data_IF_115088238882
#
_entry.id   IF_115088238882
#
_cell.length_a   1.000
_cell.length_b   1.000
_cell.length_c   1.000
_cell.angle_alpha   90.00
_cell.angle_beta   90.00
_cell.angle_gamma   90.00
#
_symmetry.space_group_name_H-M   'P 1'
#
loop_
_entity.id
_entity.type
_entity.pdbx_description
1 polymer ?
#
# COMPACT_ATOMS: atom_id res chain seq x y z
N UNK A 1 11.79 -4.79 -27.25
CA UNK A 1 12.40 -4.46 -28.43
C UNK A 1 13.67 -4.19 -28.08
N UNK A 2 14.71 -4.84 -28.26
CA UNK A 2 15.89 -4.32 -27.73
C UNK A 2 16.48 -2.69 -28.52
N UNK A 3 16.80 -1.92 -27.24
CA UNK A 3 17.04 -0.94 -27.46
C UNK A 3 19.01 -0.76 -27.37
N UNK A 4 19.58 -0.27 -28.38
CA UNK A 4 20.97 -0.44 -29.24
C UNK A 4 21.52 0.55 -28.09
N UNK A 5 21.93 0.94 -27.04
CA UNK A 5 23.31 2.30 -26.77
C UNK A 5 24.34 1.74 -27.47
N UNK A 6 24.87 2.46 -27.92
CA UNK A 6 26.72 2.66 -28.31
C UNK A 6 28.01 1.25 -27.19
N UNK A 7 28.20 0.87 -27.76
CA UNK A 7 29.10 -0.11 -27.10
C UNK A 7 28.19 -1.68 -26.76
N UNK A 8 27.68 -2.18 -27.92
CA UNK A 8 27.32 -3.60 -27.91
C UNK A 8 26.35 -4.02 -26.41
N UNK A 9 25.54 -3.00 -25.75
CA UNK A 9 25.04 -3.66 -24.66
C UNK A 9 23.26 -3.35 -25.04
N UNK A 10 22.95 -4.77 -24.90
CA UNK A 10 21.87 -4.70 -25.37
C UNK A 10 20.36 -4.15 -23.81
N UNK A 11 19.98 -3.13 -24.41
CA UNK A 11 19.16 -2.79 -23.12
C UNK A 11 17.81 -3.23 -23.64
N UNK A 12 17.06 -4.27 -22.31
CA UNK A 12 15.53 -4.61 -22.88
C UNK A 12 14.61 -3.95 -21.59
N UNK A 13 13.65 -3.39 -22.38
CA UNK A 13 12.72 -3.03 -21.24
C UNK A 13 11.49 -3.99 -21.23
N UNK A 14 11.21 -4.27 -20.17
CA UNK A 14 10.55 -5.27 -19.55
C UNK A 14 8.89 -3.89 -19.74
N UNK A 15 7.52 -4.74 -20.30
CA UNK A 15 6.74 -4.41 -20.31
C UNK A 15 5.55 -4.35 -19.55
N UNK A 16 4.80 -3.04 -18.97
CA UNK A 16 3.65 -3.32 -17.74
C UNK A 16 2.48 -3.87 -18.03
N UNK A 17 1.64 -4.27 -17.24
CA UNK A 17 0.55 -4.51 -17.37
C UNK A 17 -0.42 -3.55 -17.29
N UNK A 18 -1.45 -4.09 -18.38
CA UNK A 18 -3.10 -3.19 -18.48
C UNK A 18 -4.11 -4.07 -18.61
N UNK A 19 -4.84 -3.16 -17.86
CA UNK A 19 -6.64 -3.93 -17.94
C UNK A 19 -7.17 -2.84 -18.54
N UNK A 20 -8.00 -3.55 -19.34
CA UNK A 20 -8.85 -2.74 -20.75
C UNK A 20 -10.51 -3.35 -20.06
N UNK A 21 -11.52 -2.54 -20.72
CA UNK A 21 -13.08 -3.30 -20.94
C UNK A 21 -12.47 -4.19 -21.86
N UNK A 22 -14.05 -5.31 -21.04
CA UNK A 22 -13.50 -6.56 -21.07
C UNK A 22 -13.05 -7.91 -20.73
N UNK A 23 -11.61 -7.45 -19.97
CA UNK A 23 -11.21 -8.26 -19.22
C UNK A 23 -10.98 -8.13 -17.99
N UNK A 24 -11.55 -6.62 -17.54
CA UNK A 24 -11.90 -6.28 -15.90
C UNK A 24 -12.70 -4.61 -15.98
N UNK A 25 -13.14 -5.32 -14.36
CA UNK A 25 -14.50 -4.13 -14.27
C UNK A 25 -14.41 -2.47 -14.75
N UNK A 26 -12.86 -2.18 -14.73
CA UNK A 26 -12.51 -1.11 -14.45
C UNK A 26 -10.62 -0.91 -15.32
N UNK A 27 -10.27 0.47 -15.85
CA UNK A 27 -9.52 0.59 -16.37
C UNK A 27 -8.22 0.86 -15.12
N UNK A 28 -7.11 -0.27 -15.57
CA UNK A 28 -6.13 0.10 -14.67
C UNK A 28 -4.76 -0.14 -15.67
N UNK A 29 -3.85 0.57 -15.07
CA UNK A 29 -1.82 0.19 -15.51
C UNK A 29 -0.86 -0.21 -14.22
N UNK A 30 0.23 -0.86 -14.31
CA UNK A 30 1.36 -0.74 -13.33
C UNK A 30 2.48 -1.18 -14.84
N UNK A 31 3.69 -0.48 -13.62
CA UNK A 31 4.57 -0.74 -14.61
C UNK A 31 5.95 -0.03 -13.75
N UNK A 32 6.66 -2.16 -13.49
CA UNK A 32 7.82 -1.60 -12.60
C UNK A 32 6.86 -3.12 -11.74
N UNK A 33 5.79 -2.74 -10.76
CA UNK A 33 4.96 -3.73 -9.88
C UNK A 33 4.93 -5.03 -10.21
N UNK A 34 4.63 -5.36 -11.75
CA UNK A 34 4.87 -6.64 -12.47
C UNK A 34 5.85 -7.47 -12.52
N UNK A 35 7.00 -6.70 -12.32
CA UNK A 35 8.46 -7.06 -12.03
C UNK A 35 8.51 -8.07 -10.63
N UNK A 36 7.53 -7.72 -10.07
CA UNK A 36 7.99 -7.60 -8.74
C UNK A 36 7.01 -9.18 -8.42
N UNK A 37 5.88 -9.00 -9.15
CA UNK A 37 4.81 -10.14 -9.17
C UNK A 37 4.97 -11.62 -9.82
N UNK A 38 6.12 -11.12 -10.96
CA UNK A 38 6.73 -12.24 -12.12
C UNK A 38 8.07 -12.63 -10.63
N UNK A 39 8.69 -12.23 -9.72
CA UNK A 39 9.66 -12.55 -8.61
C UNK A 39 8.63 -13.44 -8.10
N UNK A 40 7.41 -13.38 -6.99
CA UNK A 40 7.06 -13.95 -5.96
C UNK A 40 6.31 -15.00 -6.92
N UNK A 41 6.02 -15.17 -8.55
CA UNK A 41 5.73 -16.39 -9.25
C UNK A 41 6.82 -17.37 -9.47
N UNK A 42 8.31 -16.47 -9.43
CA UNK A 42 9.36 -17.26 -9.74
C UNK A 42 9.72 -17.98 -8.18
N UNK A 43 9.17 -17.70 -7.22
CA UNK A 43 9.91 -17.99 -6.06
C UNK A 43 8.25 -19.26 -5.17
N UNK A 44 7.20 -19.13 -6.14
CA UNK A 44 6.17 -20.00 -5.72
C UNK A 44 5.82 -19.48 -6.93
N UNK A 45 5.88 -20.66 -7.88
CA UNK A 45 5.20 -21.12 -8.73
C UNK A 45 3.53 -21.43 -9.29
N UNK A 46 2.78 -21.71 -8.31
CA UNK A 46 1.35 -21.98 -7.96
C UNK A 46 0.76 -21.41 -6.81
N UNK A 47 1.22 -20.05 -6.68
CA UNK A 47 0.69 -19.06 -6.07
C UNK A 47 -0.47 -18.48 -6.52
N UNK A 48 -1.48 -18.85 -5.86
CA UNK A 48 -3.13 -18.16 -5.54
C UNK A 48 -3.36 -17.48 -4.29
N UNK A 49 -3.44 -16.43 -4.90
CA UNK A 49 -4.21 -15.55 -3.26
C UNK A 49 -4.20 -14.09 -3.83
N UNK A 50 -4.08 -12.88 -2.88
CA UNK A 50 -4.02 -11.61 -3.06
C UNK A 50 -2.58 -11.17 -2.61
N UNK A 51 -1.85 -10.49 -3.77
CA UNK A 51 -0.55 -9.60 -3.43
C UNK A 51 -0.78 -8.11 -3.26
N UNK A 52 -0.56 -7.44 -2.05
CA UNK A 52 -0.14 -6.10 -2.28
C UNK A 52 1.09 -5.79 -2.18
N UNK A 53 1.07 -4.78 -3.15
CA UNK A 53 2.76 -3.88 -3.22
C UNK A 53 2.15 -2.36 -2.74
N UNK A 54 2.37 -2.19 -1.74
CA UNK A 54 2.44 -0.77 -1.22
C UNK A 54 3.32 0.11 -1.34
N UNK A 55 2.76 1.21 -2.27
CA UNK A 55 3.41 2.56 -2.38
C UNK A 55 2.57 3.70 -2.45
N UNK A 56 3.31 4.82 -3.45
CA UNK A 56 2.40 6.12 -3.44
C UNK A 56 1.01 5.41 -4.20
N UNK A 57 1.09 4.57 -5.10
CA UNK A 57 -0.12 4.43 -5.69
C UNK A 57 0.04 2.73 -5.45
N UNK A 58 -0.50 2.23 -4.54
CA UNK A 58 -0.51 0.72 -3.92
C UNK A 58 -1.08 -0.40 -5.10
N UNK A 59 -0.62 -1.19 -5.23
CA UNK A 59 -1.30 -2.27 -5.90
C UNK A 59 -1.58 -3.16 -5.55
N UNK A 60 -2.78 -3.99 -5.71
CA UNK A 60 -3.61 -5.42 -5.55
C UNK A 60 -3.64 -6.14 -6.75
N UNK A 61 -3.04 -6.99 -6.21
CA UNK A 61 -2.89 -8.03 -7.91
C UNK A 61 -3.84 -9.61 -7.29
N UNK A 62 -4.53 -10.11 -7.75
CA UNK A 62 -5.21 -11.20 -7.71
C UNK A 62 -4.63 -12.56 -8.43
N UNK A 63 -3.79 -13.28 -7.84
CA UNK A 63 -3.25 -14.08 -8.80
C UNK A 63 -4.12 -15.81 -8.73
N UNK A 64 -4.00 -16.36 -9.90
CA UNK A 64 -4.32 -17.72 -9.34
C UNK A 64 -3.18 -18.68 -10.27
N UNK A 65 -2.95 -19.60 -9.57
CA UNK A 65 -2.14 -20.29 -10.35
C UNK A 65 -0.18 -19.44 -10.64
N UNK A 66 0.23 -18.29 -10.41
CA UNK A 66 1.13 -17.93 -10.57
C UNK A 66 0.32 -16.62 -11.66
N UNK A 67 -0.65 -17.02 -12.12
CA UNK A 67 -0.89 -15.54 -13.26
C UNK A 67 -2.15 -14.77 -12.78
N UNK A 68 -1.84 -13.52 -12.74
CA UNK A 68 -2.41 -11.99 -12.24
C UNK A 68 -3.76 -12.52 -13.07
N UNK A 69 -4.76 -12.72 -12.80
CA UNK A 69 -5.77 -12.06 -13.31
C UNK A 69 -6.80 -11.00 -13.40
N UNK A 70 -6.27 -10.19 -12.04
CA UNK A 70 -7.25 -9.13 -11.65
C UNK A 70 -6.02 -8.25 -11.25
N UNK A 71 -5.90 -7.21 -11.21
CA UNK A 71 -5.11 -6.33 -10.53
C UNK A 71 -5.93 -4.71 -10.55
N UNK A 72 -6.12 -3.87 -9.37
CA UNK A 72 -6.68 -2.42 -8.56
C UNK A 72 -5.51 -1.76 -8.15
N UNK A 73 -5.59 -0.48 -8.63
CA UNK A 73 -4.56 0.60 -8.44
C UNK A 73 -5.20 1.44 -7.08
N UNK A 74 -4.82 1.88 -5.81
CA UNK A 74 -5.35 2.76 -5.19
C UNK A 74 -4.45 3.79 -5.00
N UNK A 75 -4.77 5.17 -4.83
CA UNK A 75 -3.92 6.33 -4.40
C UNK A 75 -3.37 6.74 -3.17
N UNK A 76 -3.52 5.63 -2.32
CA UNK A 76 -3.63 5.76 -0.91
C UNK A 76 -2.01 6.65 -0.53
N UNK A 77 -1.02 6.30 -0.65
CA UNK A 77 0.29 7.24 -0.81
C UNK A 77 0.09 8.46 -1.14
N UNK A 78 -0.11 8.74 -2.34
CA UNK A 78 -0.50 10.24 -2.99
C UNK A 78 -1.66 11.09 -1.91
N UNK A 79 -2.56 10.12 -1.74
CA UNK A 79 -3.90 11.06 -1.33
C UNK A 79 -3.76 11.25 0.12
N UNK A 80 -2.43 10.60 1.16
CA UNK A 80 -2.11 10.74 2.50
C UNK A 80 -1.20 12.18 2.17
N UNK A 81 -0.28 12.16 1.12
CA UNK A 81 0.61 13.31 0.87
C UNK A 81 -0.12 14.54 0.65
N UNK A 82 -0.94 14.72 -0.01
CA UNK A 82 -2.10 15.58 -0.20
C UNK A 82 -2.64 16.61 0.78
N UNK A 83 -3.40 14.94 1.30
CA UNK A 83 -3.71 15.66 2.82
C UNK A 83 -3.11 16.10 3.82
N UNK A 84 -2.08 15.49 3.74
CA UNK A 84 -0.90 16.04 4.81
C UNK A 84 -0.44 17.07 4.45
N UNK A 85 -0.31 17.47 3.27
CA UNK A 85 1.03 18.89 2.86
C UNK A 85 -0.01 19.61 2.27
N UNK A 86 -1.29 19.57 1.82
CA UNK A 86 -1.93 20.69 0.82
C UNK A 86 -2.98 20.90 0.97
N UNK A 87 -3.63 20.36 2.57
CA UNK A 87 -5.02 20.42 2.87
C UNK A 87 -5.02 21.41 3.77
N UNK A 88 -6.31 21.79 4.44
CA UNK A 88 -6.17 22.45 6.04
C UNK A 88 -5.62 21.29 7.19
N UNK A 89 -5.13 19.97 6.99
CA UNK A 89 -4.81 19.49 7.74
C UNK A 89 -3.59 19.76 8.11
N UNK A 90 -2.38 20.39 7.09
CA UNK A 90 -1.19 20.23 7.02
C UNK A 90 -1.10 21.19 8.12
N UNK A 91 -1.95 21.65 8.86
CA UNK A 91 -1.49 22.99 10.42
C UNK A 91 -1.75 21.50 11.15
N UNK A 92 -2.55 20.50 10.81
CA UNK A 92 -2.52 19.91 12.31
C UNK A 92 -1.89 18.60 12.20
N UNK A 93 -1.50 17.64 11.17
CA UNK A 93 -0.50 16.53 10.92
C UNK A 93 1.12 17.21 10.12
N UNK A 94 1.55 17.97 11.36
CA UNK A 94 3.30 18.22 11.47
C UNK A 94 3.70 16.70 11.19
N UNK A 95 4.81 17.26 10.13
CA UNK A 95 5.69 15.54 9.70
C UNK A 95 6.99 16.03 9.82
N UNK A 96 7.70 16.19 11.09
CA UNK A 96 8.79 16.36 11.10
C UNK A 96 9.23 14.53 10.63
N UNK A 97 10.49 14.23 9.43
CA UNK A 97 9.93 13.16 8.71
C UNK A 97 10.62 11.92 8.91
N UNK A 98 10.75 11.87 10.83
CA UNK A 98 10.85 10.34 11.15
C UNK A 98 9.58 10.50 12.26
N UNK A 99 9.08 11.49 13.17
CA UNK A 99 8.19 10.73 14.12
C UNK A 99 6.62 10.50 13.60
N UNK A 100 6.57 11.18 12.20
CA UNK A 100 5.09 10.86 11.88
C UNK A 100 5.02 9.45 11.45
N UNK A 101 6.10 8.03 11.53
CA UNK A 101 5.87 7.02 11.32
C UNK A 101 6.07 6.25 12.26
N UNK A 102 6.45 6.48 13.43
CA UNK A 102 6.33 5.62 14.90
C UNK A 102 5.34 4.98 15.26
N UNK A 103 4.85 3.98 14.54
CA UNK A 103 4.49 2.91 15.01
C UNK A 103 4.64 2.17 16.28
N UNK A 104 6.23 2.42 16.99
CA UNK A 104 6.62 1.70 17.83
C UNK A 104 5.84 2.98 19.26
N UNK A 105 5.24 3.97 18.93
CA UNK A 105 5.00 4.60 20.12
C UNK A 105 3.18 4.12 20.35
N UNK A 106 3.07 3.47 21.38
CA UNK A 106 1.53 3.41 21.72
C UNK A 106 0.24 4.12 21.52
N UNK A 107 0.44 5.27 21.14
CA UNK A 107 -0.42 6.48 21.23
C UNK A 107 -0.76 6.45 19.61
N UNK A 108 0.59 6.66 19.19
CA UNK A 108 0.77 6.47 17.54
C UNK A 108 -0.10 5.46 17.01
N UNK A 109 0.35 4.14 17.71
CA UNK A 109 -0.30 2.77 16.89
C UNK A 109 -1.81 2.63 16.80
N UNK A 110 -2.30 3.23 18.80
CA UNK A 110 -3.49 3.16 18.88
C UNK A 110 -4.34 3.98 17.71
N UNK A 111 -4.11 5.46 17.40
CA UNK A 111 -4.68 6.23 16.94
C UNK A 111 -4.75 5.69 15.89
N UNK A 112 -3.48 5.00 14.79
CA UNK A 112 -3.83 4.37 13.82
C UNK A 112 -5.11 3.16 13.41
N UNK A 113 -4.58 2.50 14.73
CA UNK A 113 -5.24 1.13 14.51
C UNK A 113 -6.83 1.40 15.09
N UNK A 114 -6.96 2.68 15.54
CA UNK A 114 -8.70 3.09 15.98
C UNK A 114 -9.17 3.26 14.70
N UNK A 115 -8.17 4.10 13.66
CA UNK A 115 -8.72 4.51 12.42
C UNK A 115 -8.89 3.58 11.47
N UNK A 116 -8.19 2.51 11.21
CA UNK A 116 -8.69 1.27 10.15
C UNK A 116 -9.38 0.87 10.97
N UNK A 117 -9.67 0.45 11.87
CA UNK A 117 -11.45 -0.04 12.38
C UNK A 117 -12.78 0.52 12.30
N UNK A 118 -12.80 1.85 12.50
CA UNK A 118 -13.21 3.09 12.05
C UNK A 118 -14.08 3.57 10.68
N UNK A 119 -12.72 2.97 9.75
CA UNK A 119 -13.00 2.97 8.55
C UNK A 119 -13.76 2.33 7.59
N UNK A 120 -12.70 0.80 8.25
CA UNK A 120 -13.86 -0.30 8.01
C UNK A 120 -14.75 -0.81 8.14
N UNK A 121 -15.71 -0.35 9.32
CA UNK A 121 -16.46 -0.38 9.62
C UNK A 121 -17.93 0.59 9.16
N UNK A 122 -17.08 1.68 9.18
CA UNK A 122 -17.97 3.08 7.86
C UNK A 122 -17.37 3.79 7.36
N UNK A 123 -16.87 3.41 5.36
CA UNK A 123 -16.61 4.16 4.95
C UNK A 123 -16.23 5.27 4.22
N UNK A 124 -18.25 5.07 4.46
CA UNK A 124 -18.74 6.34 3.33
C UNK A 124 -18.90 7.25 4.83
N UNK A 125 -18.27 7.36 5.97
CA UNK A 125 -17.52 8.41 6.55
C UNK A 125 -16.55 9.11 6.72
N UNK A 126 -15.62 8.67 5.21
CA UNK A 126 -14.14 9.03 5.26
C UNK A 126 -13.86 10.62 5.33
N UNK A 127 -14.45 11.11 4.41
CA UNK A 127 -14.48 12.61 4.29
C UNK A 127 -14.71 13.19 5.81
N UNK A 128 -16.08 12.93 6.57
CA UNK A 128 -16.70 13.53 7.56
C UNK A 128 -14.73 13.44 8.75
N UNK A 129 -14.67 12.31 8.48
CA UNK A 129 -13.13 11.60 9.54
C UNK A 129 -12.27 13.25 9.45
N UNK A 130 -11.95 12.91 8.10
CA UNK A 130 -10.91 13.94 7.58
C UNK A 130 -11.13 15.64 8.53
N UNK A 131 -11.83 15.85 7.79
CA UNK A 131 -12.12 17.28 8.86
C UNK A 131 -12.43 17.23 10.54
N UNK A 132 -12.93 15.35 10.98
CA UNK A 132 -12.70 15.22 12.10
C UNK A 132 -11.35 15.35 13.02
N UNK A 133 -10.18 15.10 12.05
CA UNK A 133 -8.95 15.24 12.69
C UNK A 133 -8.46 16.90 13.34
N UNK A 134 -9.05 17.78 12.39
CA UNK A 134 -8.37 19.33 12.47
C UNK A 134 -9.40 19.47 13.91
N UNK A 135 -10.73 19.35 13.81
CA UNK A 135 -11.35 19.14 14.88
C UNK A 135 -10.83 18.87 16.29
N UNK A 136 -10.29 17.63 15.58
CA UNK A 136 -9.72 16.75 17.28
C UNK A 136 -8.35 17.58 17.27
N UNK A 137 -7.79 18.23 17.34
CA UNK A 137 -6.43 19.19 17.20
C UNK A 137 -7.14 20.21 18.01
N UNK A 138 -8.42 21.05 17.65
CA UNK A 138 -8.63 22.13 18.08
C UNK A 138 -9.19 22.33 19.34
N UNK A 139 -9.50 21.10 19.78
CA UNK A 139 -10.62 20.70 20.44
C UNK A 139 -10.48 19.62 21.73
N UNK A 140 -9.70 18.47 21.51
CA UNK A 140 -8.89 17.69 22.38
C UNK A 140 -7.94 18.15 23.14
N UNK A 141 -8.21 18.37 24.39
CA UNK A 141 -7.31 18.60 25.32
C UNK A 141 -6.12 17.69 25.71
N UNK A 142 -6.54 16.38 25.41
CA UNK A 142 -6.26 14.72 26.11
C UNK A 142 -4.89 14.72 25.05
N UNK A 143 -5.13 15.26 23.78
CA UNK A 143 -4.17 14.87 22.85
C UNK A 143 -2.93 15.62 23.48
N UNK A 144 -1.70 14.72 23.31
CA UNK A 144 -0.39 15.14 23.78
C UNK A 144 0.20 16.87 22.79
N UNK A 145 1.45 17.64 24.23
CA UNK A 145 1.39 18.48 23.50
C UNK A 145 2.70 18.54 22.61
N UNK A 146 3.21 19.32 21.50
CA UNK A 146 4.08 19.53 20.77
C UNK A 146 4.56 18.75 19.97
N UNK A 147 5.34 18.38 19.44
CA UNK A 147 5.39 16.90 18.20
C UNK A 147 4.84 16.23 18.39
N UNK A 148 4.80 15.50 19.10
CA UNK A 148 3.94 14.09 19.44
C UNK A 148 2.09 14.06 19.08
N UNK A 149 1.91 15.33 19.36
CA UNK A 149 0.50 16.09 18.87
C UNK A 149 0.30 15.68 17.38
N UNK A 150 1.44 16.12 16.55
CA UNK A 150 1.24 16.03 15.41
C UNK A 150 1.73 14.31 14.55
N UNK A 151 2.55 13.86 15.45
CA UNK A 151 2.43 12.31 15.00
C UNK A 151 1.35 11.59 15.06
N UNK A 152 0.48 11.38 16.40
CA UNK A 152 -0.32 10.88 16.37
C UNK A 152 -1.60 11.49 15.45
N UNK A 153 -1.97 12.48 15.31
CA UNK A 153 -2.90 12.96 14.17
C UNK A 153 -2.50 12.77 12.82
N UNK A 154 -0.98 12.29 12.42
CA UNK A 154 -0.50 11.63 11.41
C UNK A 154 -0.65 10.48 11.44
N UNK A 155 -0.44 9.69 12.39
CA UNK A 155 -0.70 8.07 12.49
C UNK A 155 -2.29 8.31 12.08
N UNK A 156 -3.08 8.72 13.20
CA UNK A 156 -4.72 8.47 12.91
C UNK A 156 -5.15 9.03 11.45
N UNK A 157 -4.87 10.01 10.65
CA UNK A 157 -4.73 10.23 8.71
C UNK A 157 -4.13 8.99 8.00
N UNK A 158 -2.97 8.50 8.77
CA UNK A 158 -2.84 7.45 7.90
C UNK A 158 -3.83 6.30 7.70
N UNK A 159 -4.52 6.10 9.30
CA UNK A 159 -4.96 4.81 9.63
C UNK A 159 -6.54 4.81 8.65
N UNK A 160 -6.92 5.72 8.72
CA UNK A 160 -7.87 6.15 7.97
C UNK A 160 -8.07 6.74 6.46
N UNK A 161 -6.73 6.57 5.84
CA UNK A 161 -6.17 6.37 4.42
C UNK A 161 -6.24 5.00 4.20
N UNK A 162 -5.45 3.89 4.76
CA UNK A 162 -4.95 2.86 4.40
C UNK A 162 -6.29 2.00 4.78
N UNK A 163 -6.87 2.22 5.86
CA UNK A 163 -8.34 1.70 6.11
C UNK A 163 -9.74 1.67 5.04
N UNK A 164 -9.74 2.70 4.26
CA UNK A 164 -10.20 3.00 2.95
C UNK A 164 -10.06 2.01 2.09
N UNK A 165 -9.00 2.22 1.68
CA UNK A 165 -7.77 0.75 1.13
C UNK A 165 -8.20 -0.42 1.23
N UNK A 166 -8.04 -0.52 2.04
CA UNK A 166 -8.52 -2.16 2.56
C UNK A 166 -9.91 -2.72 2.98
N UNK A 167 -10.59 -1.71 2.84
CA UNK A 167 -12.04 -2.18 3.11
C UNK A 167 -12.56 -2.32 1.48
N UNK A 168 -11.94 -1.49 0.26
CA UNK A 168 -12.00 -1.89 -1.07
C UNK A 168 -11.23 -3.07 -1.94
N UNK A 169 -10.13 -3.43 -1.21
CA UNK A 169 -9.26 -4.11 -1.73
C UNK A 169 -9.51 -5.73 -1.25
N UNK A 170 -9.75 -5.90 0.28
CA UNK A 170 -10.26 -7.05 0.90
C UNK A 170 -11.90 -7.47 1.00
N UNK A 171 -12.84 -6.65 0.30
CA UNK A 171 -14.29 -6.76 0.60
C UNK A 171 -14.25 -8.25 0.41
N UNK A 172 -14.01 -8.55 -0.91
CA UNK A 172 -14.38 -10.15 -1.09
C UNK A 172 -13.32 -11.36 -0.79
N UNK A 173 -12.59 -10.57 -0.52
CA UNK A 173 -10.78 -11.76 -0.24
C UNK A 173 -11.25 -12.20 1.11
N UNK A 174 -11.23 -14.03 1.57
CA UNK A 174 -11.47 -14.69 2.46
C UNK A 174 -10.06 -14.60 3.78
N UNK A 175 -10.57 -13.83 4.93
CA UNK A 175 -9.93 -13.98 6.02
C UNK A 175 -8.79 -14.96 6.62
N UNK A 176 -9.42 -16.07 6.10
CA UNK A 176 -8.42 -18.05 6.66
C UNK A 176 -7.29 -17.82 5.08
N UNK A 177 -7.46 -16.77 4.59
CA UNK A 177 -5.84 -16.68 3.60
C UNK A 177 -4.63 -15.60 3.67
N UNK A 178 -3.73 -15.91 3.72
CA UNK A 178 -2.98 -14.82 4.08
C UNK A 178 -2.97 -13.80 2.72
N UNK A 179 -2.56 -12.68 3.40
CA UNK A 179 -2.11 -11.38 1.78
C UNK A 179 -0.73 -11.31 2.18
N UNK A 180 -0.13 -11.68 0.57
CA UNK A 180 1.22 -11.42 0.13
C UNK A 180 1.51 -10.09 0.25
N UNK A 181 2.58 -9.31 1.14
CA UNK A 181 3.07 -8.04 1.18
C UNK A 181 4.42 -7.81 0.63
N UNK A 182 4.82 -7.30 -1.10
CA UNK A 182 5.57 -7.35 -1.49
C UNK A 182 5.73 -5.28 -1.30
N UNK A 183 7.48 -4.96 -0.71
CA UNK A 183 7.87 -4.05 -0.64
C UNK A 183 9.08 -4.08 0.84
N UNK A 184 9.48 -2.43 0.50
CA UNK A 184 10.30 -2.08 2.13
C UNK A 184 9.44 -2.32 3.26
N UNK A 185 10.26 -2.83 4.05
CA UNK A 185 10.21 -3.66 5.54
C UNK A 185 8.98 -2.24 6.38
N UNK A 186 9.63 -0.77 6.24
CA UNK A 186 9.02 -0.01 7.10
C UNK A 186 7.11 -0.05 6.60
N UNK A 187 7.31 0.25 5.45
CA UNK A 187 5.89 0.13 4.67
C UNK A 187 4.91 -1.38 5.27
N UNK A 188 5.47 -1.84 4.44
CA UNK A 188 5.33 -3.39 4.73
C UNK A 188 4.40 -3.68 6.40
N UNK A 189 5.14 -3.44 7.70
CA UNK A 189 5.04 -3.54 8.75
C UNK A 189 3.72 -3.03 8.84
N UNK A 190 3.77 -1.47 8.13
CA UNK A 190 2.31 -0.81 8.67
C UNK A 190 1.14 -1.31 7.96
N UNK A 191 1.23 -1.78 6.70
CA UNK A 191 0.02 -2.55 6.23
C UNK A 191 -0.28 -3.71 7.19
N UNK A 192 0.55 -4.83 7.49
CA UNK A 192 0.99 -5.47 8.57
C UNK A 192 -0.55 -5.69 9.55
N UNK A 193 0.58 -4.25 10.10
CA UNK A 193 -0.72 -3.94 11.39
C UNK A 193 -2.28 -3.40 11.13
N UNK A 194 -2.37 -3.10 9.59
CA UNK A 194 -3.62 -2.39 9.33
C UNK A 194 -4.48 -3.43 9.44
N UNK A 195 -4.12 -4.78 8.29
CA UNK A 195 -4.66 -6.07 7.92
C UNK A 195 -4.63 -6.59 9.15
N UNK A 196 -4.03 -6.61 9.89
CA UNK A 196 -4.05 -7.44 11.49
C UNK A 196 -5.39 -7.15 12.69
N UNK A 197 -5.49 -5.81 12.24
CA UNK A 197 -6.16 -4.99 12.61
C UNK A 197 -7.83 -5.77 12.28
N UNK A 198 -8.18 -5.66 10.61
CA UNK A 198 -9.46 -5.53 10.39
C UNK A 198 -9.54 -7.89 10.60
N UNK A 199 -8.32 -8.08 10.59
CA UNK A 199 -8.42 -9.94 11.13
C UNK A 199 -7.54 -10.69 9.92
N UNK A 200 -7.21 -9.80 9.00
CA UNK A 200 -6.44 -10.53 8.10
C UNK A 200 -4.60 -10.70 8.65
N UNK A 201 -4.61 -12.49 8.00
CA UNK A 201 -2.76 -12.52 8.33
C UNK A 201 -2.07 -11.92 7.15
N UNK A 202 -0.70 -12.03 7.32
CA UNK A 202 -0.20 -11.31 6.48
C UNK A 202 1.51 -12.41 6.25
N UNK A 203 1.86 -12.27 4.89
CA UNK A 203 3.28 -13.09 4.58
C UNK A 203 3.92 -11.62 3.88
N UNK A 204 5.50 -11.73 3.67
CA UNK A 204 6.42 -10.39 3.55
C UNK A 204 7.35 -11.35 2.62
N UNK A 205 7.21 -10.44 0.99
CA UNK A 205 8.69 -10.20 0.27
C UNK A 205 9.29 -9.44 0.42
N UNK A 206 10.39 -8.93 0.39
CA UNK A 206 11.19 -7.63 0.77
C UNK A 206 10.79 -7.36 -1.01
N UNK A 207 10.93 -5.80 -1.28
CA UNK A 207 10.60 -5.64 -2.64
C UNK A 207 12.11 -6.00 -3.81
N UNK A 208 13.41 -5.80 -3.44
CA UNK A 208 14.59 -5.51 -4.02
C UNK A 208 14.69 -7.10 -4.74
N UNK A 209 14.24 -8.32 -3.47
CA UNK A 209 14.33 -9.73 -3.61
C UNK A 209 13.33 -9.81 -4.96
N UNK A 210 11.98 -9.47 -4.39
CA UNK A 210 11.53 -9.70 -5.59
C UNK A 210 11.59 -9.21 -7.01
N UNK A 211 12.09 -7.75 -7.19
CA UNK A 211 12.49 -7.39 -8.22
C UNK A 211 13.61 -8.35 -9.20
N UNK A 212 14.66 -8.60 -8.24
CA UNK A 212 15.65 -9.24 -8.74
C UNK A 212 15.38 -10.71 -9.29
N UNK A 213 14.65 -11.37 -8.30
CA UNK A 213 14.13 -12.49 -8.90
C UNK A 213 13.20 -12.24 -10.25
N UNK A 214 12.23 -11.38 -10.28
CA UNK A 214 11.54 -11.10 -11.36
C UNK A 214 12.26 -11.01 -13.21
N UNK A 215 13.38 -10.13 -12.74
CA UNK A 215 14.84 -9.68 -13.89
C UNK A 215 15.36 -11.45 -14.35
N UNK A 216 15.38 -12.09 -13.29
CA UNK A 216 16.42 -12.83 -13.32
C UNK A 216 15.44 -13.93 -14.45
N UNK A 217 14.12 -14.09 -13.69
CA UNK A 217 12.93 -14.63 -14.86
C UNK A 217 12.85 -13.92 -16.40
N UNK A 218 13.02 -13.07 -16.34
CA UNK A 218 12.54 -12.16 -17.62
C UNK A 218 14.27 -12.41 -18.43
N UNK A 219 15.37 -12.22 -17.79
CA UNK A 219 16.39 -13.01 -18.57
C UNK A 219 16.85 -14.06 -19.19
N UNK A 220 16.09 -14.82 -18.44
CA UNK A 220 15.81 -16.96 -19.05
C UNK A 220 14.86 -16.37 -20.47
N UNK A 221 13.86 -16.09 -20.03
CA UNK A 221 13.18 -16.01 -20.95
C UNK A 221 13.38 -15.28 -22.40
N UNK A 222 14.39 -14.57 -22.51
CA UNK A 222 15.34 -13.77 -23.67
C UNK A 222 16.45 -14.48 -24.06
N UNK A 223 16.80 -15.68 -23.93
CA UNK A 223 17.68 -16.53 -23.90
C UNK A 223 17.24 -17.98 -24.80
#
# INVERSE_FOLDING_TARGET
>A
TPTLTGDQLGVYLLPGLSQTRGTATHFDVMRGEETQLAGLVANTPDFSGLACLPGTHAKWATLEAGSVTQFTTYLTGELYQLLANQSVLKHSVSTPSAASNNLNDPTCREAFTSAVREINEAPELFSSRLFGLRAQDLLDGRLPAGDTRGAVLAARLSGLAIGLELTGACRKFPTDKPIMLIGNQALSQRYTLALNTIGYQTQHMDGDTAVLAGLRLAHHALK
#
